data_IF_807981682486
#
_entry.id   IF_807981682486
#
_cell.length_a   1.000
_cell.length_b   1.000
_cell.length_c   1.000
_cell.angle_alpha   90.00
_cell.angle_beta   90.00
_cell.angle_gamma   90.00
#
_symmetry.space_group_name_H-M   'P 1'
#
loop_
_entity.id
_entity.type
_entity.pdbx_description
1 polymer ?
#
# COMPACT_ATOMS: atom_id res chain seq x y z
N UNK A 1 12.71 -1.10 21.06
CA UNK A 1 13.04 -2.08 20.71
C UNK A 1 12.67 -3.44 20.23
N UNK A 2 12.36 -4.27 21.40
CA UNK A 2 11.83 -5.50 21.58
C UNK A 2 9.98 -5.85 20.94
N UNK A 3 9.22 -4.66 21.17
CA UNK A 3 8.05 -4.28 21.24
C UNK A 3 8.09 -4.61 19.60
N UNK A 4 8.80 -3.43 18.96
CA UNK A 4 8.91 -3.38 17.44
C UNK A 4 9.20 -4.63 16.40
N UNK A 5 10.43 -5.49 17.27
CA UNK A 5 10.79 -6.18 16.67
C UNK A 5 9.44 -7.88 16.85
N UNK A 6 8.76 -7.75 17.70
CA UNK A 6 7.76 -8.48 17.90
C UNK A 6 6.91 -8.52 16.75
N UNK A 7 6.37 -7.41 17.08
CA UNK A 7 5.56 -7.18 16.05
C UNK A 7 5.63 -7.33 14.36
N UNK A 8 6.79 -6.75 14.22
CA UNK A 8 7.43 -6.99 12.73
C UNK A 8 7.21 -8.56 12.46
N UNK A 9 7.39 -9.61 13.16
CA UNK A 9 7.74 -11.23 13.37
C UNK A 9 6.10 -11.30 12.85
N UNK A 10 5.35 -10.92 13.53
CA UNK A 10 3.80 -11.58 13.93
C UNK A 10 3.21 -10.57 12.71
N UNK A 11 3.68 -9.53 11.63
CA UNK A 11 2.94 -8.50 10.94
C UNK A 11 3.68 -9.74 9.59
N UNK A 12 4.89 -10.42 9.55
CA UNK A 12 5.70 -10.47 8.30
C UNK A 12 4.55 -11.13 7.55
N UNK A 13 4.04 -12.04 7.19
CA UNK A 13 3.27 -12.36 6.10
C UNK A 13 2.03 -11.57 5.76
N UNK A 14 1.37 -10.78 6.52
CA UNK A 14 0.26 -9.84 6.43
C UNK A 14 1.01 -8.55 5.35
N UNK A 15 2.30 -8.30 5.47
CA UNK A 15 3.03 -7.61 4.87
C UNK A 15 3.51 -7.52 3.61
N UNK A 16 3.78 -8.77 3.45
CA UNK A 16 4.06 -9.10 2.37
C UNK A 16 3.17 -10.14 1.12
N UNK A 17 2.13 -10.21 1.58
CA UNK A 17 0.70 -10.13 1.03
C UNK A 17 0.47 -9.13 0.73
N UNK A 18 0.30 -8.02 1.54
CA UNK A 18 -0.78 -6.73 1.02
C UNK A 18 -0.10 -5.55 0.94
N UNK A 19 0.99 -5.61 1.14
CA UNK A 19 1.90 -4.12 1.45
C UNK A 19 2.78 -4.14 0.60
N UNK A 20 3.76 -5.29 0.72
CA UNK A 20 4.94 -5.78 -0.69
C UNK A 20 4.27 -5.17 -1.96
N UNK A 21 3.66 -5.47 -2.70
CA UNK A 21 3.23 -5.64 -3.98
C UNK A 21 2.88 -4.16 -3.93
N UNK A 22 2.61 -2.76 -3.29
CA UNK A 22 2.66 -1.59 -3.26
C UNK A 22 4.13 -0.63 -2.98
N UNK A 23 4.82 -1.87 -2.97
CA UNK A 23 6.29 -0.83 -2.71
C UNK A 23 7.43 -0.77 -4.27
N UNK A 24 6.82 -1.21 -5.10
CA UNK A 24 7.60 -0.95 -6.35
C UNK A 24 7.99 0.28 -6.97
N UNK A 25 7.11 0.73 -6.89
CA UNK A 25 7.81 2.63 -7.57
C UNK A 25 8.36 2.94 -6.74
N UNK A 26 8.22 3.38 -5.17
CA UNK A 26 9.08 3.50 -4.04
C UNK A 26 10.23 3.34 -4.42
N UNK A 27 10.62 1.54 -3.88
CA UNK A 27 11.75 1.11 -4.17
C UNK A 27 12.02 1.49 -5.69
N UNK A 28 11.88 2.18 -6.60
CA UNK A 28 12.72 2.78 -7.70
C UNK A 28 13.03 3.97 -7.40
N UNK A 29 12.07 4.79 -7.31
CA UNK A 29 11.96 6.24 -7.30
C UNK A 29 12.48 7.00 -6.29
N UNK A 30 12.27 6.53 -5.00
CA UNK A 30 12.30 6.55 -3.39
C UNK A 30 10.79 7.29 -3.01
N UNK A 31 11.42 8.56 -2.21
CA UNK A 31 10.21 9.30 -1.82
C UNK A 31 10.00 10.69 -2.59
N UNK A 32 8.83 10.54 -3.52
CA UNK A 32 8.17 11.12 -4.15
C UNK A 32 7.22 12.42 -3.49
N UNK A 33 7.44 12.55 -1.98
CA UNK A 33 6.64 13.59 -1.03
C UNK A 33 5.04 13.11 -1.21
N UNK A 34 4.39 14.03 -1.88
CA UNK A 34 2.65 14.06 -1.88
C UNK A 34 2.05 13.24 -2.61
N UNK A 35 3.09 12.32 -3.93
CA UNK A 35 2.70 11.23 -4.64
C UNK A 35 3.49 10.18 -4.59
N UNK A 36 4.23 10.27 -2.88
CA UNK A 36 4.74 8.65 -3.04
C UNK A 36 3.20 7.54 -2.48
N UNK A 37 2.28 8.30 -1.98
CA UNK A 37 0.87 7.24 -1.53
C UNK A 37 0.24 6.65 -3.01
N UNK A 38 0.35 7.44 -3.93
CA UNK A 38 -0.49 7.32 -5.21
C UNK A 38 0.79 6.44 -6.34
N UNK A 39 2.03 6.78 -5.87
CA UNK A 39 2.88 5.38 -6.43
C UNK A 39 2.68 4.39 -5.74
N UNK A 40 2.37 4.31 -4.64
CA UNK A 40 1.94 2.77 -4.22
C UNK A 40 0.68 2.29 -4.57
N UNK A 41 -0.61 2.90 -4.84
CA UNK A 41 -1.23 2.52 -5.75
C UNK A 41 -0.94 2.21 -6.65
N UNK A 42 -0.02 2.74 -7.59
CA UNK A 42 0.23 2.53 -8.80
C UNK A 42 0.47 1.38 -9.19
N UNK A 43 1.70 1.07 -8.31
CA UNK A 43 2.11 -0.07 -7.54
C UNK A 43 1.25 -1.95 -7.93
N UNK A 44 0.39 -1.64 -6.82
CA UNK A 44 -0.32 -2.40 -6.45
C UNK A 44 -1.52 -2.83 -7.56
N UNK A 45 -1.98 -1.44 -8.76
CA UNK A 45 -2.54 -2.10 -10.11
C UNK A 45 -1.87 -2.41 -11.13
N UNK A 46 -0.32 -2.42 -10.81
CA UNK A 46 0.54 -2.80 -12.03
C UNK A 46 0.69 -4.54 -11.72
N UNK A 47 0.80 -4.61 -9.98
CA UNK A 47 0.71 -5.90 -9.87
C UNK A 47 -0.30 -7.16 -9.29
N UNK A 48 -1.52 -6.41 -9.31
CA UNK A 48 -2.65 -7.32 -9.11
C UNK A 48 -3.59 -7.16 -10.16
N UNK A 49 -3.81 -6.18 -10.63
CA UNK A 49 -4.82 -6.09 -12.21
C UNK A 49 -4.48 -7.16 -12.59
N UNK A 50 -4.34 -7.97 -13.30
CA UNK A 50 -3.96 -9.39 -13.72
C UNK A 50 -4.17 -11.00 -12.86
N UNK A 51 -4.53 -10.47 -11.74
CA UNK A 51 -4.74 -11.46 -10.96
C UNK A 51 -6.71 -11.89 -10.81
N UNK A 52 -6.86 -13.27 -10.38
CA UNK A 52 -7.83 -13.51 -10.23
C UNK A 52 -8.61 -13.11 -8.94
N UNK A 53 -9.17 -12.03 -8.65
CA UNK A 53 -9.90 -11.92 -7.63
C UNK A 53 -9.50 -9.87 -7.69
N UNK A 54 -9.32 -9.87 -8.72
CA UNK A 54 -8.99 -7.78 -8.51
C UNK A 54 -10.02 -7.18 -7.85
N UNK A 55 -11.14 -7.49 -8.59
CA UNK A 55 -12.36 -7.09 -8.60
C UNK A 55 -13.02 -7.05 -6.82
N UNK A 56 -13.51 -6.19 -6.20
CA UNK A 56 -13.85 -6.14 -5.18
C UNK A 56 -12.68 -6.00 -3.91
N UNK A 57 -11.56 -5.55 -4.29
CA UNK A 57 -10.42 -5.55 -3.17
C UNK A 57 -11.33 -4.31 -3.01
N UNK A 58 -10.51 -4.14 -1.84
CA UNK A 58 -10.47 -3.16 -0.75
C UNK A 58 -9.17 -2.69 -0.65
N UNK A 59 -8.72 -1.05 -0.87
CA UNK A 59 -7.14 -0.51 -0.62
C UNK A 59 -7.22 0.14 0.71
N UNK A 60 -6.77 0.01 1.21
CA UNK A 60 -6.46 0.89 2.46
C UNK A 60 -5.39 1.84 2.37
N UNK A 61 -5.77 3.38 2.32
CA UNK A 61 -4.55 4.35 2.14
C UNK A 61 -4.70 5.50 3.44
N UNK A 62 -3.57 5.04 3.70
CA UNK A 62 -2.56 5.83 4.61
C UNK A 62 -2.18 7.32 3.86
N UNK A 63 -2.67 8.68 4.13
CA UNK A 63 -2.12 10.12 3.64
C UNK A 63 -1.94 10.62 5.00
N UNK A 64 -0.16 10.58 5.08
CA UNK A 64 0.43 11.63 5.93
C UNK A 64 1.19 12.29 5.29
N UNK A 65 1.84 13.81 6.30
CA UNK A 65 2.34 14.97 5.57
C UNK A 65 2.69 15.35 6.85
N UNK A 66 3.54 15.58 7.15
CA UNK A 66 4.76 16.49 8.33
C UNK A 66 3.55 17.66 8.72
N UNK A 67 3.30 18.31 9.68
CA UNK A 67 2.39 18.70 10.51
C UNK A 67 1.02 17.83 11.23
N UNK A 68 0.14 18.22 10.94
CA UNK A 68 -1.01 17.59 11.50
C UNK A 68 -2.30 16.91 10.61
N UNK A 69 -2.19 16.58 9.67
CA UNK A 69 -3.53 16.49 8.26
C UNK A 69 -3.64 14.98 7.85
N UNK A 70 -3.59 13.67 8.66
CA UNK A 70 -3.54 12.55 8.22
C UNK A 70 -4.97 12.31 8.01
N UNK A 71 -4.94 11.71 6.78
CA UNK A 71 -5.86 10.95 6.47
C UNK A 71 -6.30 9.28 6.19
N UNK A 72 -6.75 8.28 6.56
CA UNK A 72 -7.06 7.30 6.09
C UNK A 72 -9.03 6.93 5.16
N UNK A 73 -8.34 6.52 4.20
CA UNK A 73 -9.68 6.08 3.49
C UNK A 73 -9.57 4.79 2.99
N UNK A 74 -10.60 4.21 2.32
CA UNK A 74 -10.70 2.96 1.40
C UNK A 74 -11.44 3.51 -0.06
N UNK A 75 -10.32 2.60 -1.06
CA UNK A 75 -10.62 2.63 -2.35
C UNK A 75 -11.49 1.10 -2.98
N UNK A 76 -12.23 0.98 -2.92
CA UNK A 76 -13.07 -0.10 -3.74
C UNK A 76 -13.08 -0.49 -5.11
N UNK A 77 -12.54 -1.54 -5.47
CA UNK A 77 -11.96 -1.64 -7.07
C UNK A 77 -13.55 -2.40 -7.29
N UNK A 78 -14.16 -1.90 -8.18
CA UNK A 78 -15.59 -1.92 -8.82
C UNK A 78 -15.82 -2.63 -9.99
N UNK A 79 -14.75 -2.91 -11.00
CA UNK A 79 -14.50 -3.52 -12.01
C UNK A 79 -13.03 -3.69 -12.59
N UNK A 80 -13.18 -4.46 -13.95
CA UNK A 80 -11.80 -4.72 -14.64
C UNK A 80 -11.74 -3.83 -15.73
N UNK A 81 -10.76 -3.25 -16.19
CA UNK A 81 -10.55 -3.07 -17.20
C UNK A 81 -10.59 -3.62 -18.49
#
# INVERSE_FOLDING_TARGET
KEIEKTFMKLSSEIYKQNVEPMTQCMKRLGNMYKASLYGGLASFIDSESSKDGFVRKRIGMFSYRSGLAPSFFEIEVKGSI
#
